data_IF_807498144005
#
_entry.id   IF_807498144005
#
_cell.length_a   1.000
_cell.length_b   1.000
_cell.length_c   1.000
_cell.angle_alpha   90.00
_cell.angle_beta   90.00
_cell.angle_gamma   90.00
#
_symmetry.space_group_name_H-M   'P 1'
#
loop_
_entity.id
_entity.type
_entity.pdbx_description
1 polymer ?
#
# COMPACT_ATOMS: atom_id res chain seq x y z
N UNK A 1 34.88 -1.25 -14.92
CA UNK A 1 34.04 -0.70 -15.81
C UNK A 1 33.16 0.45 -15.08
N UNK A 2 32.81 1.83 -15.20
CA UNK A 2 32.16 2.40 -14.45
C UNK A 2 30.62 3.08 -15.52
N UNK A 3 29.75 2.64 -15.18
CA UNK A 3 28.22 2.59 -15.31
C UNK A 3 27.67 3.54 -14.88
N UNK A 4 27.27 5.07 -14.99
CA UNK A 4 26.70 5.99 -14.74
C UNK A 4 25.50 6.24 -15.70
N UNK A 5 24.31 6.16 -14.50
CA UNK A 5 22.87 6.71 -14.77
C UNK A 5 22.48 8.09 -14.46
N UNK A 6 22.30 8.57 -15.86
CA UNK A 6 21.57 10.28 -15.09
C UNK A 6 19.93 9.89 -15.50
N UNK A 7 19.26 11.15 -14.87
CA UNK A 7 17.59 10.81 -14.74
C UNK A 7 16.74 10.11 -16.16
N UNK A 8 17.75 10.58 -17.51
CA UNK A 8 16.99 10.32 -18.66
C UNK A 8 16.93 9.05 -18.70
N UNK A 9 18.24 8.34 -18.11
CA UNK A 9 18.56 6.83 -18.35
C UNK A 9 17.30 6.11 -17.69
N UNK A 10 17.33 6.21 -16.38
CA UNK A 10 16.25 6.25 -15.54
C UNK A 10 14.82 5.93 -16.41
N UNK A 11 14.42 7.45 -16.26
CA UNK A 11 13.08 7.39 -17.71
C UNK A 11 12.56 6.82 -18.32
N UNK A 12 13.85 5.87 -19.04
CA UNK A 12 13.18 5.06 -20.69
C UNK A 12 13.78 3.96 -19.64
N UNK A 13 14.07 2.90 -18.51
CA UNK A 13 13.68 2.04 -18.40
C UNK A 13 12.41 1.42 -17.76
N UNK A 14 12.01 0.21 -18.08
CA UNK A 14 10.59 -0.10 -17.84
C UNK A 14 10.64 -0.03 -16.39
N UNK A 15 9.05 0.32 -16.18
CA UNK A 15 8.60 0.38 -14.64
C UNK A 15 9.03 -0.83 -13.42
N UNK A 16 9.25 -1.92 -14.26
CA UNK A 16 9.97 -3.45 -13.01
C UNK A 16 10.85 -2.76 -12.98
N UNK A 17 12.10 -2.36 -13.68
CA UNK A 17 13.40 -2.20 -13.93
C UNK A 17 13.49 -1.29 -12.86
N UNK A 18 12.73 -0.16 -12.72
CA UNK A 18 12.87 0.90 -12.25
C UNK A 18 12.82 0.42 -10.80
N UNK A 19 11.43 -0.52 -10.19
CA UNK A 19 11.24 -0.94 -9.10
C UNK A 19 11.59 -1.94 -8.51
N UNK A 20 12.78 -2.78 -9.41
CA UNK A 20 13.77 -3.20 -9.04
C UNK A 20 14.94 -2.45 -8.66
N UNK A 21 15.89 -1.78 -9.33
CA UNK A 21 16.45 -0.61 -8.88
C UNK A 21 16.61 0.26 -7.93
N UNK A 22 15.05 0.80 -7.74
CA UNK A 22 15.08 0.90 -6.03
C UNK A 22 15.03 0.13 -4.93
N UNK A 23 14.83 -1.22 -5.40
CA UNK A 23 14.96 -2.01 -4.55
C UNK A 23 16.45 -2.12 -4.06
N UNK A 24 17.24 -2.77 -4.98
CA UNK A 24 18.37 -2.32 -4.77
C UNK A 24 19.57 -1.32 -4.34
N UNK A 25 18.74 0.03 -4.31
CA UNK A 25 19.78 1.10 -3.98
C UNK A 25 19.09 1.70 -2.95
N UNK A 26 18.05 1.41 -2.64
CA UNK A 26 17.10 1.55 -1.25
C UNK A 26 16.56 0.55 -0.57
N UNK A 27 17.46 -0.75 -0.53
CA UNK A 27 17.26 -1.44 0.50
C UNK A 27 16.13 -1.28 1.61
N UNK A 28 15.07 -1.36 1.38
CA UNK A 28 13.99 -1.15 2.13
C UNK A 28 14.80 -1.01 4.02
N UNK A 29 15.32 -0.12 4.65
CA UNK A 29 16.30 0.21 5.58
C UNK A 29 14.85 0.42 6.74
N UNK A 30 15.17 -0.74 7.64
CA UNK A 30 14.49 -0.85 8.83
C UNK A 30 12.77 -0.57 8.22
N UNK A 31 11.99 -1.63 8.04
CA UNK A 31 10.54 -1.37 8.19
C UNK A 31 9.99 -1.76 9.50
N UNK A 32 9.64 -0.28 10.03
CA UNK A 32 8.86 -0.26 10.93
C UNK A 32 7.96 -0.64 10.70
N UNK A 33 7.89 -2.19 11.48
CA UNK A 33 6.48 -2.61 11.11
C UNK A 33 5.00 -2.14 12.38
N UNK A 34 4.01 -1.91 11.58
CA UNK A 34 3.04 -1.63 12.50
C UNK A 34 2.99 -2.80 13.75
N UNK A 35 2.18 -2.59 14.58
CA UNK A 35 1.64 -3.28 15.96
C UNK A 35 1.30 -4.68 15.43
N UNK A 36 1.95 -5.70 15.84
CA UNK A 36 1.09 -6.95 16.01
C UNK A 36 1.25 -7.41 14.30
N UNK A 37 2.27 -6.92 13.50
CA UNK A 37 2.63 -7.45 12.27
C UNK A 37 4.06 -7.78 12.21
N UNK A 38 4.30 -9.07 11.03
CA UNK A 38 5.42 -9.78 11.07
C UNK A 38 6.11 -9.35 9.92
N UNK A 39 7.34 -9.87 9.22
CA UNK A 39 7.67 -9.54 8.20
C UNK A 39 7.04 -10.48 7.03
N UNK A 40 6.48 -11.35 7.45
CA UNK A 40 5.90 -12.13 6.90
C UNK A 40 4.74 -11.62 5.84
N UNK A 41 3.55 -10.93 7.05
CA UNK A 41 2.25 -10.38 6.75
C UNK A 41 3.05 -9.42 5.73
N UNK A 42 4.11 -8.66 5.75
CA UNK A 42 4.50 -7.14 4.58
C UNK A 42 5.44 -7.99 3.54
N UNK A 43 5.46 -9.52 3.32
CA UNK A 43 6.90 -9.67 2.29
C UNK A 43 6.29 -9.12 1.15
N UNK A 44 5.20 -8.78 0.59
CA UNK A 44 5.10 -8.33 -0.85
C UNK A 44 4.01 -6.86 -0.28
N UNK A 45 4.06 -6.68 0.35
CA UNK A 45 3.52 -5.06 0.99
C UNK A 45 4.21 -4.12 0.42
N UNK A 46 3.95 -2.97 -0.75
CA UNK A 46 4.86 -2.28 -1.67
C UNK A 46 4.81 -1.12 -1.04
N UNK A 47 5.42 -0.32 -0.92
CA UNK A 47 5.44 1.59 -0.53
C UNK A 47 4.88 2.28 -1.38
N UNK A 48 3.90 3.10 -1.64
CA UNK A 48 3.34 3.71 -2.86
C UNK A 48 3.73 5.23 -2.29
N UNK A 49 4.38 5.48 -3.57
CA UNK A 49 4.47 7.19 -3.50
C UNK A 49 3.48 7.80 -3.66
N UNK A 50 3.34 9.59 -3.18
CA UNK A 50 1.96 10.34 -3.59
C UNK A 50 1.78 10.20 -4.74
N UNK A 51 2.50 10.28 -5.97
CA UNK A 51 2.53 9.85 -7.30
C UNK A 51 1.74 8.67 -7.75
N UNK A 52 1.99 7.47 -7.29
CA UNK A 52 1.66 6.21 -7.66
C UNK A 52 0.28 6.42 -7.02
N UNK A 53 -0.23 6.86 -5.49
CA UNK A 53 -1.48 6.61 -4.96
C UNK A 53 -2.28 7.92 -5.68
N UNK A 54 -1.44 9.12 -6.30
CA UNK A 54 -2.92 9.77 -7.20
C UNK A 54 -2.79 9.03 -8.27
N UNK A 55 -2.34 8.51 -9.27
CA UNK A 55 -2.77 7.32 -10.30
C UNK A 55 -3.39 6.40 -9.62
N UNK A 56 -2.84 5.47 -8.81
CA UNK A 56 -4.42 4.30 -8.20
C UNK A 56 -5.42 5.22 -8.08
N UNK A 57 -5.90 6.40 -7.37
CA UNK A 57 -6.98 6.77 -6.72
C UNK A 57 -7.85 7.21 -8.10
N UNK A 58 -7.38 7.67 -9.29
CA UNK A 58 -8.03 8.27 -10.28
C UNK A 58 -8.95 7.17 -10.81
N UNK A 59 -9.09 6.26 -10.95
CA UNK A 59 -10.15 5.11 -11.18
C UNK A 59 -10.49 4.79 -10.39
N UNK A 60 -10.45 4.59 -9.17
CA UNK A 60 -10.70 3.98 -7.61
C UNK A 60 -12.19 3.99 -7.69
N UNK A 61 -13.33 3.67 -7.46
CA UNK A 61 -14.99 4.10 -6.55
C UNK A 61 -14.87 4.64 -5.50
N UNK A 62 -15.86 5.53 -5.14
CA UNK A 62 -15.49 6.12 -3.95
C UNK A 62 -15.59 5.51 -3.03
N UNK A 63 -16.56 4.02 -2.62
CA UNK A 63 -16.19 2.96 -1.67
C UNK A 63 -14.68 2.62 -1.26
N UNK A 64 -13.90 2.53 -2.71
CA UNK A 64 -12.58 2.47 -2.16
C UNK A 64 -11.96 3.56 -2.11
N UNK A 65 -11.53 5.14 -2.33
CA UNK A 65 -11.58 5.80 -1.58
C UNK A 65 -11.67 6.14 -0.76
N UNK A 66 -13.13 5.96 -0.05
CA UNK A 66 -13.97 6.03 1.86
C UNK A 66 -12.69 5.02 2.14
N UNK A 67 -12.96 3.84 1.83
CA UNK A 67 -11.62 3.09 3.20
C UNK A 67 -10.23 3.00 3.35
N UNK A 68 -9.61 4.03 1.87
CA UNK A 68 -8.25 4.06 1.80
C UNK A 68 -8.36 5.68 2.80
N UNK A 69 -8.89 6.37 2.78
CA UNK A 69 -9.50 7.84 3.71
C UNK A 69 -9.13 7.31 4.97
N UNK A 70 -9.94 6.38 5.56
CA UNK A 70 -9.99 6.17 7.43
C UNK A 70 -8.48 5.49 7.41
N UNK A 71 -7.81 4.87 6.20
CA UNK A 71 -6.01 4.69 6.71
C UNK A 71 -5.33 5.95 6.88
N UNK A 72 -5.84 7.02 6.03
CA UNK A 72 -5.19 8.40 6.20
C UNK A 72 -5.50 8.80 7.12
N UNK A 73 -6.57 8.93 7.74
CA UNK A 73 -7.08 9.57 9.22
C UNK A 73 -6.67 8.50 10.41
N UNK A 74 -6.90 7.67 10.29
CA UNK A 74 -6.67 6.45 11.97
C UNK A 74 -5.03 5.96 11.90
N UNK A 75 -4.20 5.84 11.15
CA UNK A 75 -3.31 5.54 11.13
C UNK A 75 -2.64 4.29 10.24
N UNK A 76 -2.02 3.99 10.35
CA UNK A 76 -0.84 2.83 8.87
C UNK A 76 -1.50 1.47 9.51
N UNK A 77 -2.50 0.93 10.48
CA UNK A 77 -3.29 0.30 10.88
C UNK A 77 -4.68 0.38 11.32
N UNK A 78 -5.57 0.00 10.99
CA UNK A 78 -6.82 0.32 11.08
C UNK A 78 -7.73 -1.25 11.30
N UNK A 79 -8.71 -1.24 12.10
CA UNK A 79 -9.63 -2.07 12.25
C UNK A 79 -10.82 -2.57 11.48
N UNK A 80 -11.08 -3.50 11.14
CA UNK A 80 -12.04 -3.97 10.16
C UNK A 80 -13.56 -3.52 10.00
N UNK A 81 -13.45 -2.68 11.85
CA UNK A 81 -14.76 -2.14 11.98
C UNK A 81 -14.92 -0.53 11.36
N UNK A 82 -13.71 0.06 11.20
CA UNK A 82 -13.69 1.44 10.64
C UNK A 82 -14.15 1.52 9.17
N UNK A 83 -14.06 0.24 9.10
CA UNK A 83 -14.10 0.31 7.34
C UNK A 83 -15.35 -0.03 6.56
N UNK A 84 -16.46 -1.04 7.74
CA UNK A 84 -18.00 -1.16 7.82
C UNK A 84 -18.72 0.00 8.17
N UNK A 85 -17.75 1.07 9.16
CA UNK A 85 -18.35 2.36 9.26
C UNK A 85 -18.55 3.43 7.60
N UNK A 86 -17.74 2.99 7.25
CA UNK A 86 -17.76 3.44 6.10
C UNK A 86 -18.70 3.31 4.71
N UNK A 87 -19.11 1.57 4.93
CA UNK A 87 -20.17 1.13 4.20
C UNK A 87 -18.95 0.29 3.07
N UNK A 88 -18.44 -0.33 3.45
CA UNK A 88 -17.44 -1.90 2.79
C UNK A 88 -18.38 -2.87 3.42
N UNK A 89 -18.83 -3.33 2.93
CA UNK A 89 -19.95 -4.79 3.00
C UNK A 89 -19.19 -6.11 2.91
N UNK A 90 -18.08 -5.27 1.96
CA UNK A 90 -17.57 -7.03 1.30
C UNK A 90 -15.74 -6.76 1.00
N UNK A 91 -15.20 -7.23 2.40
CA UNK A 91 -14.02 -6.28 2.88
C UNK A 91 -12.88 -7.10 1.94
N UNK A 92 -13.16 -8.41 1.55
CA UNK A 92 -12.63 -9.49 0.62
C UNK A 92 -12.85 -8.65 -0.91
N UNK A 93 -13.82 -8.45 -1.23
CA UNK A 93 -13.65 -7.42 -2.55
C UNK A 93 -13.32 -6.12 -2.98
N UNK A 94 -13.46 -5.87 -1.66
CA UNK A 94 -12.72 -4.38 -1.53
C UNK A 94 -10.83 -4.60 -1.83
N UNK A 95 -10.60 -5.42 -1.00
CA UNK A 95 -9.00 -6.40 -0.94
C UNK A 95 -8.39 -6.53 -2.51
N UNK A 96 -9.48 -7.48 -2.94
CA UNK A 96 -9.08 -7.75 -4.10
C UNK A 96 -9.15 -6.74 -5.14
N UNK A 97 -10.09 -5.66 -5.06
CA UNK A 97 -9.53 -4.34 -5.99
C UNK A 97 -8.66 -3.69 -5.54
N UNK A 98 -8.11 -3.52 -4.40
CA UNK A 98 -7.09 -2.63 -4.20
C UNK A 98 -5.91 -3.54 -4.89
N UNK A 99 -5.60 -4.93 -4.57
CA UNK A 99 -4.32 -5.73 -5.11
C UNK A 99 -4.39 -6.07 -6.40
N UNK A 100 -5.49 -5.70 -7.36
CA UNK A 100 -5.44 -5.81 -8.85
C UNK A 100 -4.72 -4.57 -9.02
N UNK A 101 -5.29 -3.66 -8.75
CA UNK A 101 -4.76 -2.14 -9.30
C UNK A 101 -3.31 -1.83 -8.74
N UNK A 102 -3.02 -2.16 -7.16
CA UNK A 102 -1.76 -2.06 -6.78
C UNK A 102 -0.71 -2.85 -7.94
N UNK A 103 -1.19 -3.84 -8.47
CA UNK A 103 -0.14 -4.38 -9.15
C UNK A 103 0.04 -3.54 -10.87
N UNK A 104 -1.15 -2.79 -10.81
CA UNK A 104 -1.44 -2.40 -12.37
C UNK A 104 -0.25 -1.01 -12.09
N UNK A 105 -0.54 -0.10 -10.91
CA UNK A 105 0.23 0.73 -10.74
C UNK A 105 1.71 0.49 -10.74
N UNK A 106 1.78 -0.14 -9.73
CA UNK A 106 3.62 -0.62 -9.53
C UNK A 106 4.23 -1.59 -10.51
N UNK A 107 3.32 -2.24 -11.55
CA UNK A 107 3.81 -3.02 -12.87
C UNK A 107 4.47 -4.45 -12.07
N UNK A 108 4.08 -4.54 -10.53
CA UNK A 108 4.44 -6.10 -10.02
C UNK A 108 3.75 -6.70 -9.82
N UNK A 109 3.56 -8.12 -10.23
CA UNK A 109 2.29 -9.24 -10.17
C UNK A 109 2.22 -9.86 -8.99
N UNK A 110 3.09 -9.42 -7.98
CA UNK A 110 3.31 -10.30 -6.44
C UNK A 110 2.70 -8.65 -5.12
N UNK A 111 2.94 -7.52 -6.26
CA UNK A 111 2.77 -6.48 -4.90
C UNK A 111 1.24 -6.47 -4.23
N UNK A 112 0.91 -6.15 -2.92
CA UNK A 112 -0.08 -5.80 -2.53
C UNK A 112 0.44 -4.11 -1.96
N UNK A 113 -0.81 -3.79 -1.45
CA UNK A 113 -0.42 -2.32 -0.85
C UNK A 113 -1.26 -2.59 0.62
N UNK A 114 -2.15 -3.76 0.39
CA UNK A 114 -2.76 -3.87 2.50
C UNK A 114 -1.55 -5.66 2.64
N UNK A 115 -1.21 -5.45 4.38
CA UNK A 115 -1.26 -6.07 5.06
C UNK A 115 -2.90 -6.92 5.25
N UNK A 116 -2.71 -7.59 6.18
CA UNK A 116 -3.93 -8.10 6.59
C UNK A 116 -3.44 -9.03 7.71
N UNK A 117 -3.95 -9.51 9.29
CA UNK A 117 -3.50 -10.23 10.37
C UNK A 117 -4.48 -11.90 10.16
N UNK A 118 -4.00 -12.66 10.98
CA UNK A 118 -5.06 -13.71 10.99
C UNK A 118 -6.12 -13.60 11.81
N UNK A 119 -7.15 -13.57 10.62
CA UNK A 119 -8.46 -12.68 11.88
C UNK A 119 -9.01 -13.98 12.70
N UNK A 120 -9.10 -15.42 12.64
CA UNK A 120 -9.01 -15.90 13.02
C UNK A 120 -8.28 -16.34 14.33
N UNK A 121 -7.29 -15.72 14.81
CA UNK A 121 -6.79 -14.74 15.98
C UNK A 121 -6.94 -13.73 16.58
N UNK A 122 -7.58 -12.95 15.75
CA UNK A 122 -8.12 -11.58 16.50
C UNK A 122 -8.69 -11.77 17.24
N UNK A 123 -8.77 -10.36 18.04
CA UNK A 123 -9.72 -10.10 19.39
C UNK A 123 -11.13 -9.98 18.34
N UNK A 124 -11.99 -10.41 19.49
CA UNK A 124 -13.81 -10.30 19.16
C UNK A 124 -13.76 -10.98 17.00
N UNK A 125 -12.59 -11.51 16.76
CA UNK A 125 -12.62 -12.09 15.04
C UNK A 125 -12.93 -10.97 14.31
N UNK A 126 -12.08 -9.87 14.52
CA UNK A 126 -12.38 -8.57 13.60
C UNK A 126 -10.38 -8.21 13.42
N UNK A 127 -10.63 -8.06 12.29
CA UNK A 127 -9.48 -8.82 11.82
C UNK A 127 -8.89 -6.81 11.74
N UNK A 128 -7.31 -6.76 11.68
CA UNK A 128 -6.91 -5.50 10.65
C UNK A 128 -6.65 -5.60 9.64
N UNK A 129 -6.40 -4.20 8.92
CA UNK A 129 -5.61 -3.92 7.80
C UNK A 129 -4.62 -2.76 7.98
N UNK A 130 -3.11 -3.48 7.47
CA UNK A 130 -2.15 -2.46 7.30
C UNK A 130 -1.59 -1.63 6.22
N UNK A 131 -0.92 -0.78 6.29
CA UNK A 131 -0.44 -0.11 5.36
C UNK A 131 1.26 0.36 5.67
N UNK A 132 2.10 -0.05 4.61
CA UNK A 132 3.66 0.56 4.67
C UNK A 132 3.71 2.15 5.64
N UNK A 133 4.57 2.52 6.52
CA UNK A 133 4.23 4.42 7.08
C UNK A 133 4.59 5.20 5.70
N UNK A 134 5.17 4.73 4.73
CA UNK A 134 5.33 5.39 3.09
C UNK A 134 4.21 5.36 2.44
N UNK A 135 3.11 4.57 2.65
CA UNK A 135 1.78 4.51 1.94
C UNK A 135 0.94 5.12 2.44
N UNK A 136 1.22 5.66 4.20
CA UNK A 136 0.38 5.80 4.88
C UNK A 136 0.31 7.50 4.92
N UNK A 137 1.79 7.75 4.69
CA UNK A 137 2.27 9.55 4.88
C UNK A 137 1.48 9.56 3.56
N UNK A 138 1.88 9.11 1.83
CA UNK A 138 1.00 9.26 0.92
C UNK A 138 -0.62 9.64 0.97
N UNK A 139 -0.81 8.58 1.18
CA UNK A 139 -2.60 8.92 1.56
C UNK A 139 -3.05 9.99 2.37
N UNK A 140 -2.11 10.02 3.61
CA UNK A 140 -2.44 11.81 4.19
C UNK A 140 -2.44 13.02 2.94
N UNK A 141 -1.40 12.79 2.30
CA UNK A 141 -0.67 13.91 1.80
C UNK A 141 -1.78 14.01 0.31
N UNK A 142 -2.14 13.25 -0.10
CA UNK A 142 -3.72 13.06 -0.89
C UNK A 142 -4.65 13.63 -0.60
N UNK A 143 -5.02 12.95 0.80
CA UNK A 143 -6.49 13.76 1.33
C UNK A 143 -6.30 15.05 2.05
N UNK A 144 -5.34 15.26 1.72
CA UNK A 144 -4.77 16.76 2.87
C UNK A 144 -5.28 16.33 4.15
N UNK A 145 -4.51 15.24 5.34
CA UNK A 145 -4.61 15.22 6.33
C UNK A 145 -2.91 15.42 6.99
N UNK A 146 -3.19 16.02 7.77
CA UNK A 146 -1.67 16.23 8.74
C UNK A 146 -1.21 15.08 9.72
#
# INVERSE_FOLDING_TARGET
MNLTLNARDISKLSHSARAELQALLFPKAGLVLPEGFTEDDFKNVVDLTLEQITEFMENCSQSTKDGLEVMAIHGPVVDARLLYEVEIENLGSWQGGITKRTRTVTGDRKAYMLAWDDWSSAPDNIGRYAVTPITHQSLQAYFGEE
#
